data_IF_735296016194
#
_entry.id   IF_735296016194
#
_cell.length_a   1.000
_cell.length_b   1.000
_cell.length_c   1.000
_cell.angle_alpha   90.00
_cell.angle_beta   90.00
_cell.angle_gamma   90.00
#
_symmetry.space_group_name_H-M   'P 1'
#
loop_
_entity.id
_entity.type
_entity.pdbx_description
1 polymer ?
#
# COMPACT_ATOMS: atom_id res chain seq x y z
N UNK A 1 9.43 19.36 -1.62
CA UNK A 1 8.47 19.02 -1.36
C UNK A 1 8.96 17.59 -1.93
N UNK A 2 9.45 16.35 -1.57
CA UNK A 2 9.16 15.32 -2.43
C UNK A 2 7.46 14.51 -2.60
N UNK A 3 7.32 14.36 -3.36
CA UNK A 3 6.22 13.53 -3.78
C UNK A 3 6.25 12.10 -2.80
N UNK A 4 5.57 11.90 -1.97
CA UNK A 4 5.80 10.75 -1.31
C UNK A 4 5.18 9.34 -2.44
N UNK A 5 5.18 8.41 -2.41
CA UNK A 5 5.16 6.76 -3.60
C UNK A 5 4.33 6.43 -2.74
N UNK A 6 2.93 6.47 -2.91
CA UNK A 6 1.35 5.39 -2.58
C UNK A 6 2.02 3.85 -1.92
N UNK A 7 1.69 3.74 -0.81
CA UNK A 7 1.59 2.37 -0.54
C UNK A 7 0.80 1.96 -1.11
N UNK A 8 1.04 0.48 -2.13
CA UNK A 8 0.58 -0.28 -2.74
C UNK A 8 0.62 -1.84 -1.68
N UNK A 9 -0.67 -2.32 -1.73
CA UNK A 9 -0.59 -4.19 -1.27
C UNK A 9 -1.59 -4.72 -2.28
N UNK A 10 -1.35 -5.97 -2.54
CA UNK A 10 -2.06 -7.47 -3.23
C UNK A 10 -1.63 -9.03 -2.08
N UNK A 11 -2.97 -9.43 -1.92
CA UNK A 11 -2.69 -10.47 -1.29
C UNK A 11 -3.14 -11.45 -2.25
N UNK A 12 -1.70 -12.31 -2.44
CA UNK A 12 -1.70 -13.61 -3.14
C UNK A 12 -1.38 -15.15 -2.41
N UNK A 13 -2.30 -15.51 -2.21
CA UNK A 13 -2.11 -16.79 -0.77
C UNK A 13 -1.34 -16.87 0.27
N UNK A 14 -0.14 -16.71 0.57
CA UNK A 14 1.00 -16.56 1.48
C UNK A 14 1.76 -15.63 1.30
N UNK A 15 1.35 -14.63 0.53
CA UNK A 15 2.57 -13.96 0.20
C UNK A 15 2.08 -12.22 0.02
N UNK A 16 2.52 -11.04 0.53
CA UNK A 16 2.48 -10.03 0.25
C UNK A 16 3.04 -8.85 -0.53
N UNK A 17 2.17 -8.99 -1.63
CA UNK A 17 3.31 -8.11 -2.83
C UNK A 17 3.16 -6.05 -2.32
N UNK A 18 4.19 -5.78 -1.80
CA UNK A 18 4.15 -4.60 -1.15
C UNK A 18 4.89 -3.42 -2.62
N UNK A 19 4.06 -2.71 -3.08
CA UNK A 19 5.26 -1.34 -3.89
C UNK A 19 5.98 -2.54 -4.85
N UNK A 20 5.17 -3.43 -5.78
CA UNK A 20 6.17 -4.17 -6.56
C UNK A 20 6.83 -5.49 -5.50
N UNK A 21 7.16 -5.24 -4.60
CA UNK A 21 8.26 -5.96 -4.01
C UNK A 21 7.28 -7.33 -3.08
N UNK A 22 7.44 -8.73 -3.08
CA UNK A 22 7.47 -9.67 -2.97
C UNK A 22 7.57 -10.30 -1.69
N UNK A 23 7.18 -10.36 -0.65
CA UNK A 23 7.10 -11.06 0.46
C UNK A 23 6.26 -11.83 0.89
N UNK A 24 7.61 -13.27 0.88
CA UNK A 24 7.04 -15.03 1.72
C UNK A 24 6.87 -14.73 2.88
N UNK A 25 5.33 -14.63 3.36
CA UNK A 25 4.80 -14.88 4.73
C UNK A 25 4.48 -16.56 5.28
N UNK A 26 4.76 -17.70 3.99
CA UNK A 26 4.86 -18.76 4.52
C UNK A 26 5.27 -19.49 5.30
N UNK A 27 6.30 -19.23 5.44
CA UNK A 27 8.04 -19.32 6.46
C UNK A 27 7.71 -18.96 8.12
N UNK A 28 6.26 -18.68 8.19
CA UNK A 28 6.02 -17.79 9.70
C UNK A 28 5.01 -19.26 10.26
N UNK A 29 5.30 -19.88 11.27
CA UNK A 29 4.47 -21.00 11.44
C UNK A 29 3.76 -20.39 12.34
N UNK A 30 2.63 -21.17 12.73
CA UNK A 30 1.53 -20.94 13.65
C UNK A 30 1.83 -20.52 15.30
N UNK A 31 1.64 -19.76 15.61
CA UNK A 31 1.91 -19.21 16.84
C UNK A 31 2.82 -18.47 17.16
N UNK A 32 4.10 -17.92 16.20
CA UNK A 32 5.29 -17.46 15.78
C UNK A 32 4.79 -15.75 15.71
N UNK A 33 6.03 -15.29 16.46
CA UNK A 33 5.72 -14.00 15.81
C UNK A 33 7.16 -13.55 15.37
N UNK A 34 6.98 -12.73 14.41
CA UNK A 34 8.93 -12.38 13.66
C UNK A 34 9.34 -10.53 14.01
N UNK A 35 10.29 -10.41 14.32
CA UNK A 35 10.42 -8.95 14.56
C UNK A 35 10.83 -8.40 13.37
N UNK A 36 9.98 -6.63 13.47
CA UNK A 36 10.26 -6.14 12.70
C UNK A 36 11.15 -6.51 11.94
N UNK A 37 12.51 -6.57 12.40
CA UNK A 37 13.82 -6.70 11.87
C UNK A 37 14.06 -7.74 10.61
N UNK A 38 13.44 -8.79 10.75
CA UNK A 38 13.68 -10.40 10.17
C UNK A 38 12.70 -9.81 8.60
N UNK A 39 11.87 -9.03 8.38
CA UNK A 39 12.09 -8.47 7.39
C UNK A 39 12.38 -7.23 7.08
N UNK A 40 13.04 -7.37 6.16
CA UNK A 40 13.69 -5.93 5.19
C UNK A 40 13.50 -5.29 4.78
N UNK A 41 12.17 -5.04 4.78
CA UNK A 41 11.47 -3.79 4.14
C UNK A 41 10.51 -2.57 4.88
N UNK A 42 10.88 -1.43 4.64
CA UNK A 42 10.68 -0.32 4.99
C UNK A 42 9.58 0.02 5.43
N UNK A 43 8.56 -0.63 4.97
CA UNK A 43 7.21 -0.14 5.34
C UNK A 43 6.08 -0.88 6.31
N UNK A 44 6.70 -1.71 7.19
CA UNK A 44 6.83 -2.63 7.82
C UNK A 44 6.68 -1.29 9.10
N UNK A 45 5.73 -1.78 10.66
CA UNK A 45 5.66 -0.59 11.31
C UNK A 45 5.77 -1.53 12.86
N UNK A 46 5.74 -2.77 12.83
CA UNK A 46 6.02 -3.82 13.59
C UNK A 46 5.68 -5.35 13.22
N UNK A 47 5.58 -5.95 14.60
CA UNK A 47 6.14 -7.26 14.05
C UNK A 47 4.79 -7.91 13.61
N UNK A 48 5.39 -9.05 12.69
CA UNK A 48 4.15 -10.04 11.74
C UNK A 48 4.13 -11.50 12.74
N UNK A 49 3.23 -11.63 13.41
CA UNK A 49 2.28 -12.45 14.41
C UNK A 49 1.52 -13.57 12.86
N UNK A 50 1.59 -15.34 13.71
CA UNK A 50 0.59 -16.03 13.02
C UNK A 50 -0.30 -16.33 14.11
N UNK A 51 -1.57 -16.46 13.96
CA UNK A 51 -2.38 -16.45 15.08
C UNK A 51 -3.86 -16.81 14.30
N UNK A 52 -4.17 -17.86 14.71
CA UNK A 52 -5.25 -19.10 14.58
C UNK A 52 -5.58 -18.86 13.21
N UNK A 53 -4.39 -19.07 11.95
CA UNK A 53 -4.22 -18.98 10.74
C UNK A 53 -3.88 -18.04 10.31
N UNK A 54 -4.04 -17.09 10.35
CA UNK A 54 -4.15 -15.44 10.27
C UNK A 54 -2.95 -14.52 10.23
N UNK A 55 -2.40 -14.03 9.19
CA UNK A 55 -1.17 -13.23 9.18
C UNK A 55 -2.16 -11.46 9.91
N UNK A 56 -1.31 -11.67 11.23
CA UNK A 56 -1.36 -9.86 11.74
C UNK A 56 0.00 -9.00 11.44
N UNK A 57 -0.28 -7.86 11.01
CA UNK A 57 0.84 -7.22 10.86
C UNK A 57 0.45 -5.57 10.78
N UNK A 58 1.50 -4.78 10.81
CA UNK A 58 0.95 -3.42 10.84
C UNK A 58 2.20 -2.85 9.85
N UNK A 59 1.27 -2.07 8.68
CA UNK A 59 2.13 -1.29 7.37
C UNK A 59 2.29 0.17 7.80
N UNK A 60 2.97 0.82 7.28
CA UNK A 60 3.53 2.64 7.38
C UNK A 60 2.68 2.89 5.97
N UNK A 61 1.44 3.78 5.80
CA UNK A 61 1.06 4.51 4.93
C UNK A 61 1.81 5.65 4.56
N UNK A 62 2.23 5.44 3.45
CA UNK A 62 2.86 7.11 2.76
C UNK A 62 1.91 8.28 1.89
N UNK A 63 1.42 9.16 3.26
CA UNK A 63 0.58 9.90 2.97
C UNK A 63 1.34 11.36 3.11
N UNK A 64 0.71 12.52 1.97
CA UNK A 64 1.02 13.57 1.82
C UNK A 64 0.87 14.58 2.77
N UNK A 65 1.48 15.51 3.20
CA UNK A 65 1.46 16.69 4.36
C UNK A 65 0.21 17.29 4.16
N UNK A 66 -0.57 17.10 3.05
CA UNK A 66 -1.62 17.77 3.10
C UNK A 66 -3.06 17.06 2.59
N UNK A 67 -2.69 15.57 3.28
CA UNK A 67 -3.31 14.76 2.96
C UNK A 67 -4.83 14.68 3.86
N UNK A 68 -6.59 14.67 3.13
CA UNK A 68 -7.23 14.88 4.40
C UNK A 68 -7.56 13.81 5.57
N UNK A 69 -7.98 14.54 6.46
CA UNK A 69 -8.02 13.43 7.65
C UNK A 69 -8.96 11.93 7.73
N UNK A 70 -9.73 11.99 6.83
CA UNK A 70 -9.87 10.69 6.31
C UNK A 70 -8.41 9.34 6.29
N UNK A 71 -7.42 9.77 5.67
CA UNK A 71 -6.54 9.27 5.21
C UNK A 71 -5.52 9.06 6.61
N UNK A 72 -5.64 9.36 7.51
CA UNK A 72 -5.27 9.37 9.02
C UNK A 72 -5.80 8.73 9.97
N UNK A 73 -6.84 8.06 9.75
CA UNK A 73 -7.75 6.74 10.27
C UNK A 73 -7.17 5.64 10.24
N UNK A 74 -6.87 5.28 12.04
CA UNK A 74 -6.87 4.09 11.89
C UNK A 74 -7.31 3.24 11.21
N UNK A 75 -7.15 2.11 11.37
CA UNK A 75 -8.16 0.66 11.08
C UNK A 75 -7.57 -0.13 10.58
N UNK A 76 -7.97 -1.76 11.43
CA UNK A 76 -8.04 -3.05 11.01
C UNK A 76 -8.45 -3.29 9.77
N UNK A 77 -8.01 -3.89 8.93
CA UNK A 77 -8.47 -4.32 7.34
C UNK A 77 -8.22 -5.84 7.98
N UNK A 78 -9.38 -6.77 7.22
CA UNK A 78 -9.00 -8.23 6.88
C UNK A 78 -9.18 -8.29 5.35
N UNK A 79 -8.51 -9.09 4.91
CA UNK A 79 -7.61 -9.33 3.23
C UNK A 79 -7.81 -10.48 3.47
N UNK A 80 -8.29 -11.24 2.41
CA UNK A 80 -8.15 -12.63 1.92
C UNK A 80 -8.00 -13.37 0.61
N UNK A 81 -7.64 -12.78 0.11
CA UNK A 81 -7.03 -11.97 -1.40
C UNK A 81 -7.20 -10.58 -2.08
N UNK A 82 -6.51 -10.59 -3.26
CA UNK A 82 -6.40 -9.28 -4.14
C UNK A 82 -6.00 -8.25 -3.34
N UNK A 83 -6.36 -6.86 -3.97
CA UNK A 83 -5.46 -5.50 -3.89
C UNK A 83 -5.88 -5.25 -2.33
N UNK A 84 -5.58 -4.45 -1.50
CA UNK A 84 -5.75 -3.60 0.08
C UNK A 84 -6.32 -2.68 -0.28
N UNK A 85 -7.59 -2.66 -0.09
CA UNK A 85 -8.46 -0.78 0.18
C UNK A 85 -7.78 -0.03 0.90
N UNK A 86 -6.37 0.17 1.21
CA UNK A 86 -6.06 1.61 1.59
C UNK A 86 -6.65 2.58 0.97
N UNK A 87 -6.76 3.64 1.90
CA UNK A 87 -7.01 5.15 1.72
C UNK A 87 -6.29 6.08 0.76
N UNK A 88 -7.21 6.30 -0.75
CA UNK A 88 -6.05 6.29 -1.59
C UNK A 88 -6.47 8.27 -1.83
N UNK A 89 -5.72 9.01 -1.88
CA UNK A 89 -5.38 10.25 -2.27
C UNK A 89 -6.27 10.39 -3.75
N UNK A 90 -7.60 11.49 -4.12
CA UNK A 90 -8.38 12.07 -4.47
C UNK A 90 -7.02 12.81 -5.82
N UNK A 91 -6.86 11.96 -6.69
CA UNK A 91 -5.77 12.13 -7.73
C UNK A 91 -6.69 13.62 -8.20
N UNK A 92 -6.17 14.88 -7.66
CA UNK A 92 -6.48 15.95 -8.67
C UNK A 92 -6.56 15.94 -10.30
N UNK A 93 -7.17 15.72 -11.22
CA UNK A 93 -7.52 15.12 -12.62
C UNK A 93 -7.40 16.39 -12.83
N UNK A 94 -7.61 17.55 -12.32
CA UNK A 94 -7.48 18.97 -13.33
C UNK A 94 -6.52 19.17 -13.84
N UNK A 95 -4.99 18.64 -13.89
CA UNK A 95 -4.22 18.95 -14.73
C UNK A 95 -3.98 18.48 -16.38
N UNK A 96 -5.04 17.55 -16.28
CA UNK A 96 -4.81 16.95 -17.94
C UNK A 96 -5.89 17.63 -18.68
N UNK A 97 -6.50 18.87 -18.71
CA UNK A 97 -6.39 19.59 -20.06
C UNK A 97 -5.67 19.84 -20.75
N UNK A 98 -5.23 18.82 -21.38
CA UNK A 98 -4.60 19.41 -22.83
C UNK A 98 -5.68 19.51 -23.35
N UNK A 99 -5.25 21.05 -23.60
CA UNK A 99 -6.16 22.24 -24.86
C UNK A 99 -6.13 21.27 -25.97
N UNK A 100 -6.70 20.85 -26.89
CA UNK A 100 -7.13 20.21 -27.81
C UNK A 100 -5.91 20.99 -28.98
N UNK A 101 -4.92 20.31 -28.84
CA UNK A 101 -3.96 21.08 -30.70
C UNK A 101 -4.78 21.32 -31.29
N UNK A 102 -4.58 22.71 -32.07
CA UNK A 102 -5.24 23.58 -33.04
C UNK A 102 -4.36 22.92 -33.76
N UNK A 103 -5.72 22.35 -35.31
CA UNK A 103 -5.35 21.97 -36.05
C UNK A 103 -4.77 23.03 -37.33
N UNK A 104 -3.98 23.42 -37.55
CA UNK A 104 -3.48 23.92 -38.65
C UNK A 104 -3.58 23.07 -40.10
N UNK A 105 -4.44 23.22 -40.68
CA UNK A 105 -4.94 23.12 -42.23
C UNK A 105 -3.45 23.84 -42.98
N UNK A 106 -3.04 23.18 -44.11
CA UNK A 106 -2.36 23.45 -45.05
C UNK A 106 -3.02 24.14 -45.94
N UNK A 107 -2.43 25.31 -46.51
CA UNK A 107 -3.30 26.15 -47.82
C UNK A 107 -1.74 27.01 -48.21
#
# INVERSE_FOLDING_TARGET
MGIATPTTAFVEGERLILNNERIDLSQIPEGMTLPMSAIEHPLFAGPVSRRNGEIELTLKLAVNANAPDYMWQNGRLQVSAGPVPFPVEPVDTSAYTVKPAEEVDDV
#
